data_IF_267672037129
#
_entry.id   IF_267672037129
#
_cell.length_a   1.000
_cell.length_b   1.000
_cell.length_c   1.000
_cell.angle_alpha   90.00
_cell.angle_beta   90.00
_cell.angle_gamma   90.00
#
_symmetry.space_group_name_H-M   'P 1'
#
loop_
_entity.id
_entity.type
_entity.pdbx_description
1 polymer ?
#
# COMPACT_ATOMS: atom_id res chain seq x y z
N UNK A 1 -9.99 8.89 -16.64
CA UNK A 1 -8.91 7.72 -15.99
C UNK A 1 -9.51 6.17 -16.47
N UNK A 2 -8.45 5.84 -17.19
CA UNK A 2 -9.00 4.08 -17.63
C UNK A 2 -8.76 3.30 -16.25
N UNK A 3 -9.92 2.43 -16.14
CA UNK A 3 -10.36 1.75 -15.38
C UNK A 3 -8.64 0.44 -14.87
N UNK A 4 -8.21 0.17 -16.71
CA UNK A 4 -7.61 -0.53 -16.13
C UNK A 4 -5.76 0.29 -15.27
N UNK A 5 -5.74 1.70 -15.81
CA UNK A 5 -4.64 2.44 -14.73
C UNK A 5 -4.77 2.31 -13.25
N UNK A 6 -5.89 2.27 -12.74
CA UNK A 6 -6.52 2.27 -11.09
C UNK A 6 -6.17 1.42 -10.61
N UNK A 7 -6.94 0.14 -11.23
CA UNK A 7 -6.73 -1.03 -10.68
C UNK A 7 -5.18 -2.02 -10.79
N UNK A 8 -4.17 -1.28 -11.52
CA UNK A 8 -2.66 -1.64 -11.71
C UNK A 8 -2.04 -0.71 -10.50
N UNK A 9 -2.49 0.59 -10.21
CA UNK A 9 -2.03 1.54 -8.94
C UNK A 9 -2.58 1.04 -7.75
N UNK A 10 -3.37 0.16 -7.64
CA UNK A 10 -4.34 -0.10 -6.08
C UNK A 10 -3.36 -1.42 -6.48
N UNK A 11 -3.14 -2.34 -7.27
CA UNK A 11 -2.44 -3.53 -6.86
C UNK A 11 -0.84 -3.39 -6.90
N UNK A 12 -0.47 -2.44 -7.13
CA UNK A 12 0.82 -2.17 -7.01
C UNK A 12 0.99 -1.59 -5.63
N UNK A 13 0.60 -0.79 -5.16
CA UNK A 13 0.58 -0.24 -3.74
C UNK A 13 0.12 -0.89 -2.92
N UNK A 14 -0.32 -2.15 -3.07
CA UNK A 14 -1.15 -3.07 -1.94
C UNK A 14 -0.26 -4.47 -1.42
N UNK A 15 0.13 -4.49 -3.05
CA UNK A 15 1.35 -5.95 -3.40
C UNK A 15 2.80 -5.28 -2.51
N UNK A 16 3.28 -3.72 -3.06
CA UNK A 16 4.31 -3.39 -2.49
C UNK A 16 4.24 -3.01 -0.90
N UNK A 17 3.33 -3.07 -0.53
CA UNK A 17 2.93 -2.41 1.12
C UNK A 17 3.16 -3.63 1.63
N UNK A 18 2.55 -4.83 1.09
CA UNK A 18 2.69 -6.33 1.97
C UNK A 18 4.55 -6.82 1.81
N UNK A 19 5.09 -6.48 1.18
CA UNK A 19 6.22 -6.67 0.37
C UNK A 19 7.35 -6.22 1.70
N UNK A 20 6.95 -4.87 1.61
CA UNK A 20 7.35 -4.33 2.86
C UNK A 20 7.77 -4.36 4.18
N UNK A 21 6.07 -4.70 4.78
CA UNK A 21 5.41 -5.06 5.91
C UNK A 21 6.34 -7.01 6.28
N UNK A 22 6.52 -7.59 4.70
CA UNK A 22 6.97 -8.97 5.42
C UNK A 22 8.89 -9.04 5.27
N UNK A 23 8.85 -8.78 4.24
CA UNK A 23 10.30 -8.61 3.92
C UNK A 23 11.16 -7.10 4.38
N UNK A 24 11.27 -5.87 4.55
CA UNK A 24 11.92 -5.30 4.98
C UNK A 24 11.97 -5.04 6.32
N UNK A 25 10.58 -4.92 7.09
CA UNK A 25 10.48 -5.09 8.50
C UNK A 25 11.10 -6.28 9.42
N UNK A 26 10.88 -7.22 8.81
CA UNK A 26 11.78 -8.78 9.34
C UNK A 26 13.19 -8.62 8.99
N UNK A 27 13.45 -8.23 7.87
CA UNK A 27 15.24 -7.43 7.91
C UNK A 27 15.96 -6.68 8.48
N UNK A 28 15.06 -5.90 9.09
CA UNK A 28 15.72 -4.36 9.89
C UNK A 28 15.86 -4.80 11.51
N UNK A 29 14.68 -5.69 11.65
CA UNK A 29 14.22 -6.38 12.84
C UNK A 29 15.40 -6.90 13.30
N UNK A 30 15.93 -8.28 12.08
CA UNK A 30 17.13 -8.89 12.38
C UNK A 30 18.37 -8.46 12.32
N UNK A 31 18.57 -6.80 11.93
CA UNK A 31 19.46 -6.09 12.37
C UNK A 31 19.90 -5.38 13.22
N UNK A 32 18.32 -5.40 13.68
CA UNK A 32 18.04 -4.51 15.11
C UNK A 32 18.01 -3.32 14.49
N UNK A 33 18.31 -3.30 13.77
CA UNK A 33 17.90 -1.17 12.99
C UNK A 33 16.64 -0.57 13.29
N UNK A 34 16.12 -0.52 14.64
CA UNK A 34 15.13 -0.08 15.28
C UNK A 34 14.29 1.40 14.45
N UNK A 35 15.02 2.13 14.26
CA UNK A 35 14.31 3.29 13.41
C UNK A 35 14.06 3.19 11.83
N UNK A 36 15.09 2.18 10.80
CA UNK A 36 14.71 1.32 9.77
C UNK A 36 13.45 0.82 9.75
N UNK A 37 13.23 -0.23 10.84
CA UNK A 37 11.83 -1.11 11.21
C UNK A 37 11.04 0.20 11.34
N UNK A 38 10.87 0.89 11.89
CA UNK A 38 9.47 1.64 12.44
C UNK A 38 9.31 2.28 11.28
N UNK A 39 10.65 3.05 10.28
CA UNK A 39 10.35 3.66 9.02
C UNK A 39 9.42 3.01 8.19
N UNK A 40 9.91 1.58 8.02
CA UNK A 40 9.31 0.75 6.96
C UNK A 40 7.73 0.06 7.31
N UNK A 41 7.16 0.18 8.51
CA UNK A 41 6.25 0.03 8.96
C UNK A 41 5.40 0.84 8.85
N UNK A 42 5.67 2.27 9.19
CA UNK A 42 5.01 3.19 8.57
C UNK A 42 4.86 2.99 7.02
N UNK A 43 5.72 3.21 5.90
CA UNK A 43 5.75 2.89 4.93
C UNK A 43 5.20 2.33 4.18
N UNK A 44 4.35 0.84 4.65
CA UNK A 44 4.31 -0.26 3.97
C UNK A 44 2.75 -0.23 4.55
N UNK A 45 2.12 0.87 5.98
CA UNK A 45 0.90 0.96 6.01
C UNK A 45 0.69 1.73 5.24
N UNK A 46 1.16 2.72 5.11
CA UNK A 46 0.62 3.39 4.40
C UNK A 46 0.11 3.70 2.81
N UNK A 47 1.50 2.76 1.96
CA UNK A 47 0.79 1.67 0.89
C UNK A 47 -0.52 0.73 0.94
N UNK A 48 -0.41 0.19 2.01
CA UNK A 48 -1.51 -0.09 1.99
C UNK A 48 -2.83 0.66 2.08
N UNK A 49 -2.80 1.49 3.21
CA UNK A 49 -3.89 2.60 3.05
C UNK A 49 -4.27 3.03 1.80
N UNK A 50 -3.31 3.40 1.45
CA UNK A 50 -3.31 4.28 -0.32
C UNK A 50 -3.82 3.21 -1.19
N UNK A 51 -3.79 2.24 -1.38
CA UNK A 51 -4.35 1.51 -1.99
C UNK A 51 -5.53 1.13 -2.03
N UNK A 52 -6.30 0.45 -0.50
CA UNK A 52 -7.54 1.01 -0.04
C UNK A 52 -8.34 2.00 -0.23
N UNK A 53 -7.87 2.93 0.32
CA UNK A 53 -8.58 4.20 -0.07
C UNK A 53 -8.49 4.62 -2.04
N UNK A 54 -7.93 4.38 -3.09
CA UNK A 54 -7.91 4.41 -3.84
C UNK A 54 -9.10 3.17 -4.81
N UNK A 55 -9.43 1.93 -4.07
CA UNK A 55 -10.33 1.50 -4.22
C UNK A 55 -11.87 1.64 -3.99
N UNK A 56 -11.82 2.46 -2.62
CA UNK A 56 -12.59 2.98 -1.69
C UNK A 56 -13.89 3.94 -3.27
N UNK A 57 -12.98 5.25 -3.19
CA UNK A 57 -12.52 6.61 -3.86
C UNK A 57 -13.26 5.94 -5.45
N UNK A 58 -12.85 5.09 -5.89
CA UNK A 58 -13.33 4.21 -7.22
C UNK A 58 -14.53 3.74 -7.69
N UNK A 59 -14.69 2.78 -6.30
CA UNK A 59 -16.00 2.55 -5.87
C UNK A 59 -17.43 3.69 -5.81
N UNK A 60 -16.99 4.48 -5.01
CA UNK A 60 -17.73 5.88 -4.74
C UNK A 60 -18.27 6.44 -5.67
N UNK A 61 -17.56 6.83 -6.73
CA UNK A 61 -17.04 7.84 -7.99
C UNK A 61 -17.83 6.57 -8.93
N UNK A 62 -18.18 5.78 -9.22
CA UNK A 62 -19.10 4.57 -9.79
C UNK A 62 -20.49 4.69 -9.64
N UNK A 63 -20.30 4.72 -8.67
CA UNK A 63 -21.74 4.84 -7.74
C UNK A 63 -22.55 6.01 -7.48
N UNK A 64 -21.45 6.95 -7.46
CA UNK A 64 -22.34 8.68 -7.58
C UNK A 64 -22.74 9.13 -9.15
N UNK A 65 -21.65 8.90 -10.28
CA UNK A 65 -22.15 8.90 -11.86
C UNK A 65 -22.17 7.99 -12.69
N UNK A 66 -22.76 6.78 -12.21
CA UNK A 66 -24.05 5.89 -12.47
C UNK A 66 -25.28 5.51 -11.81
#
# INVERSE_FOLDING_TARGET
MEIGYTNYMVTLLVVTGILILYFDVKAYDREKKKKERKTAIIIGRINLYSGISLLILNWMIDQWFW
#
